data_IF_260794128210
#
_entry.id   IF_260794128210
#
_cell.length_a   1.000
_cell.length_b   1.000
_cell.length_c   1.000
_cell.angle_alpha   90.00
_cell.angle_beta   90.00
_cell.angle_gamma   90.00
#
_symmetry.space_group_name_H-M   'P 1'
#
loop_
_entity.id
_entity.type
_entity.pdbx_description
1 polymer ?
#
# COMPACT_ATOMS: atom_id res chain seq x y z
N UNK A 1 20.55 -0.39 -9.69
CA UNK A 1 18.94 -1.28 -9.96
C UNK A 1 18.62 -1.25 -8.70
N UNK A 2 19.57 -1.58 -7.41
CA UNK A 2 19.42 -1.60 -6.44
C UNK A 2 18.91 -0.69 -5.19
N UNK A 3 18.46 0.62 -6.00
CA UNK A 3 18.04 1.92 -4.73
C UNK A 3 16.36 2.34 -5.33
N UNK A 4 15.83 1.43 -6.07
CA UNK A 4 14.17 1.78 -6.03
C UNK A 4 13.57 0.88 -5.19
N UNK A 5 13.88 0.05 -5.18
CA UNK A 5 12.95 -1.02 -3.68
C UNK A 5 13.75 -0.85 -2.51
N UNK A 6 12.55 -1.19 -1.25
CA UNK A 6 13.08 -1.24 -0.55
C UNK A 6 13.85 -2.54 -0.15
N UNK A 7 15.18 -2.70 1.35
CA UNK A 7 15.68 -3.98 1.01
C UNK A 7 14.88 -5.22 2.01
N UNK A 8 13.65 -4.91 1.88
CA UNK A 8 12.49 -6.00 2.36
C UNK A 8 12.50 -6.64 1.09
N UNK A 9 11.83 -6.34 -0.10
CA UNK A 9 11.40 -6.58 -1.61
C UNK A 9 13.04 -7.16 -2.20
N UNK A 10 13.87 -7.12 -1.71
CA UNK A 10 14.65 -8.09 -2.31
C UNK A 10 14.87 -9.37 -1.60
N UNK A 11 15.06 -8.97 -0.12
CA UNK A 11 14.32 -10.21 1.14
C UNK A 11 13.73 -11.08 0.45
N UNK A 12 12.33 -10.66 0.63
CA UNK A 12 11.20 -11.89 0.04
C UNK A 12 11.86 -12.18 -0.93
N UNK A 13 12.71 -10.98 -2.41
CA UNK A 13 12.27 -12.32 -3.73
C UNK A 13 13.23 -13.11 -3.28
N UNK A 14 14.70 -13.00 -2.38
CA UNK A 14 15.19 -14.29 -2.42
C UNK A 14 14.90 -15.19 -1.33
N UNK A 15 14.00 -15.01 -1.15
CA UNK A 15 12.96 -16.06 -0.02
C UNK A 15 13.93 -16.44 1.75
N UNK A 16 14.81 -14.84 1.68
CA UNK A 16 15.31 -14.52 3.03
C UNK A 16 13.82 -14.41 3.98
N UNK A 17 13.63 -14.67 5.31
CA UNK A 17 12.59 -14.69 6.14
C UNK A 17 12.87 -13.31 6.51
N UNK A 18 11.79 -12.65 6.99
CA UNK A 18 11.60 -11.08 6.94
C UNK A 18 11.81 -11.34 9.09
N UNK A 19 12.07 -9.89 9.40
CA UNK A 19 11.87 -9.73 10.84
C UNK A 19 11.12 -8.38 10.56
N UNK A 20 9.82 -8.69 12.06
CA UNK A 20 9.11 -7.88 11.65
C UNK A 20 9.10 -6.93 13.02
N UNK A 21 8.78 -5.82 12.96
CA UNK A 21 9.04 -5.00 14.74
C UNK A 21 7.66 -5.18 15.27
N UNK A 22 7.44 -5.19 16.58
CA UNK A 22 6.20 -5.09 16.67
C UNK A 22 5.19 -4.17 16.35
N UNK A 23 5.16 -2.99 16.08
CA UNK A 23 4.75 -2.09 15.44
C UNK A 23 4.22 -1.99 14.11
N UNK A 24 4.68 -3.39 13.85
CA UNK A 24 4.13 -4.06 12.40
C UNK A 24 2.99 -4.93 13.05
N UNK A 25 3.18 -5.55 14.22
CA UNK A 25 1.88 -6.86 14.17
C UNK A 25 1.08 -6.07 15.01
N UNK A 26 1.14 -4.69 15.52
CA UNK A 26 0.26 -3.97 16.51
C UNK A 26 -0.93 -3.54 15.02
N UNK A 27 0.06 -3.25 13.88
CA UNK A 27 -0.75 -2.28 12.92
C UNK A 27 -1.57 -2.78 12.15
N UNK A 28 -1.10 -4.70 11.95
CA UNK A 28 -1.99 -5.65 11.40
C UNK A 28 -3.23 -5.66 12.22
N UNK A 29 -3.03 -6.11 13.70
CA UNK A 29 -4.14 -5.83 14.25
C UNK A 29 -5.09 -4.92 14.19
N UNK A 30 -4.87 -3.59 14.18
CA UNK A 30 -5.62 -2.62 14.48
C UNK A 30 -6.53 -2.34 12.94
N UNK A 31 -5.88 -2.84 11.90
CA UNK A 31 -6.59 -2.42 10.54
C UNK A 31 -7.16 -3.67 10.17
N UNK A 32 -6.82 -5.45 10.86
CA UNK A 32 -8.32 -5.72 11.33
C UNK A 32 -9.06 -5.79 11.79
N UNK A 33 -9.10 -5.40 13.18
CA UNK A 33 -10.35 -5.04 13.93
C UNK A 33 -11.00 -3.62 13.18
N UNK A 34 -10.42 -3.08 12.50
CA UNK A 34 -11.22 -1.65 12.57
C UNK A 34 -11.50 -2.10 10.91
N UNK A 35 -11.59 -3.56 9.66
CA UNK A 35 -11.90 -4.08 9.11
C UNK A 35 -13.29 -4.83 9.23
N UNK A 36 -12.86 -5.52 10.59
CA UNK A 36 -13.84 -6.66 10.94
C UNK A 36 -15.25 -6.18 11.38
N UNK A 37 -16.09 -5.93 10.64
CA UNK A 37 -17.84 -5.71 11.15
C UNK A 37 -18.21 -5.32 10.41
N UNK A 38 -19.52 -4.35 10.62
CA UNK A 38 -20.67 -3.87 9.58
C UNK A 38 -19.75 -2.99 9.58
N UNK A 39 -18.93 -2.19 8.36
CA UNK A 39 -18.49 -0.94 8.20
C UNK A 39 -16.85 -1.21 8.34
N UNK A 40 -16.31 -0.20 8.20
CA UNK A 40 -14.89 0.31 8.14
C UNK A 40 -14.78 1.58 9.29
N UNK A 41 -13.68 1.43 9.81
CA UNK A 41 -13.83 2.23 11.06
C UNK A 41 -12.22 3.38 10.10
N UNK A 42 -12.79 4.22 9.49
CA UNK A 42 -11.89 4.81 8.46
C UNK A 42 -10.37 5.72 9.39
N UNK A 43 -11.05 6.00 10.85
CA UNK A 43 -10.03 6.56 11.04
C UNK A 43 -9.23 6.35 11.66
N UNK A 44 -9.43 4.72 12.58
CA UNK A 44 -8.27 3.44 12.97
C UNK A 44 -7.35 3.50 11.49
N UNK A 45 -7.90 3.07 10.31
CA UNK A 45 -7.35 2.88 9.43
C UNK A 45 -5.90 4.36 8.91
N UNK A 46 -6.87 5.17 8.94
CA UNK A 46 -5.74 6.97 8.67
C UNK A 46 -4.30 6.69 9.61
N UNK A 47 -5.09 6.25 11.22
CA UNK A 47 -3.72 6.34 12.32
C UNK A 47 -2.93 5.32 12.12
N UNK A 48 -3.29 4.23 11.80
CA UNK A 48 -2.80 2.91 11.53
C UNK A 48 -1.49 3.22 10.13
N UNK A 49 -2.11 3.71 9.44
CA UNK A 49 -0.94 4.02 8.26
C UNK A 49 -0.12 5.21 7.92
N UNK A 50 -0.93 5.88 8.71
CA UNK A 50 -0.13 7.44 8.54
C UNK A 50 0.95 7.65 9.50
N UNK A 51 0.91 6.85 10.44
CA UNK A 51 2.28 6.58 11.37
C UNK A 51 2.90 6.03 10.72
N UNK A 52 3.27 5.22 9.84
CA UNK A 52 3.90 4.41 9.04
C UNK A 52 5.31 5.14 8.05
N UNK A 53 6.15 4.22 8.04
CA UNK A 53 7.25 5.01 6.70
C UNK A 53 6.67 4.19 5.55
N UNK A 54 7.51 4.73 4.47
CA UNK A 54 7.10 3.66 3.27
C UNK A 54 7.83 2.16 3.54
N UNK A 55 8.89 2.41 3.88
CA UNK A 55 9.76 0.84 4.39
C UNK A 55 8.75 0.03 5.41
N UNK A 56 7.99 0.58 6.24
CA UNK A 56 7.26 -0.19 7.16
C UNK A 56 5.60 -0.47 6.90
N UNK A 57 5.50 0.25 5.89
CA UNK A 57 4.07 0.01 4.95
C UNK A 57 4.37 -1.31 4.12
N UNK A 58 5.67 -1.84 3.47
CA UNK A 58 5.91 -2.49 2.75
C UNK A 58 5.85 -4.11 3.90
N UNK A 59 6.56 -3.71 5.12
CA UNK A 59 6.64 -4.55 6.12
C UNK A 59 5.58 -5.28 6.14
N UNK A 60 4.23 -3.93 6.76
CA UNK A 60 2.98 -4.33 6.83
C UNK A 60 2.20 -5.03 6.27
N UNK A 61 2.58 -4.69 4.83
CA UNK A 61 1.92 -5.66 3.60
C UNK A 61 2.21 -7.23 3.79
N UNK A 62 3.24 -6.80 3.36
CA UNK A 62 4.11 -8.45 3.67
C UNK A 62 2.87 -9.51 5.08
N UNK A 63 3.13 -8.84 6.18
CA UNK A 63 3.45 -9.09 7.54
C UNK A 63 1.39 -9.06 7.37
N UNK A 64 0.90 -8.76 7.21
CA UNK A 64 -0.47 -9.14 7.03
C UNK A 64 -0.94 -10.08 6.06
N UNK A 65 -0.56 -10.64 4.94
CA UNK A 65 -0.72 -11.59 4.24
C UNK A 65 -0.31 -12.77 4.69
N UNK A 66 1.15 -12.81 5.77
CA UNK A 66 1.63 -14.23 6.76
C UNK A 66 0.64 -14.79 7.44
N UNK A 67 0.13 -13.65 8.46
CA UNK A 67 -0.52 -13.49 10.02
C UNK A 67 -2.31 -13.69 9.13
N UNK A 68 -2.99 -13.28 8.30
CA UNK A 68 -3.97 -13.34 7.85
C UNK A 68 -4.74 -14.43 6.35
N UNK A 69 -3.40 -14.84 6.13
CA UNK A 69 -3.62 -15.02 4.71
C UNK A 69 -4.63 -14.45 3.60
N UNK A 70 -4.43 -13.26 3.83
CA UNK A 70 -5.37 -12.50 2.64
C UNK A 70 -4.83 -10.99 2.48
N UNK A 71 -4.68 -10.66 1.23
CA UNK A 71 -3.96 -9.52 0.62
C UNK A 71 -4.48 -8.52 1.29
N UNK A 72 -3.68 -6.95 1.75
CA UNK A 72 -4.02 -6.14 2.53
C UNK A 72 -5.02 -5.15 1.72
N UNK A 73 -4.19 -5.48 0.67
CA UNK A 73 -5.19 -4.34 -0.60
C UNK A 73 -6.74 -4.83 -0.85
N UNK A 74 -6.94 -6.20 -0.65
CA UNK A 74 -8.36 -6.55 -1.01
C UNK A 74 -9.33 -6.46 0.21
N UNK A 75 -8.23 -6.80 1.42
CA UNK A 75 -9.24 -6.69 2.62
C UNK A 75 -9.56 -5.05 2.43
N UNK A 76 -9.06 -3.98 2.06
CA UNK A 76 -9.36 -2.77 2.49
C UNK A 76 -10.18 -2.43 1.06
N UNK A 77 -9.61 -2.90 -0.32
CA UNK A 77 -10.62 -2.76 -1.57
C UNK A 77 -12.02 -3.00 -1.28
N UNK A 78 -12.54 -4.20 -0.57
CA UNK A 78 -13.89 -4.61 -0.13
C UNK A 78 -14.59 -3.51 0.69
N UNK A 79 -14.54 -3.47 1.74
CA UNK A 79 -14.73 -2.80 2.54
C UNK A 79 -14.86 -1.12 2.49
N UNK A 80 -13.93 -0.48 1.65
CA UNK A 80 -13.70 1.28 1.58
C UNK A 80 -14.23 1.50 -0.12
N UNK A 81 -14.80 2.78 -0.12
CA UNK A 81 -15.24 3.05 -1.42
C UNK A 81 -14.78 4.56 -1.63
N UNK A 82 -14.77 4.52 -3.13
CA UNK A 82 -14.22 6.34 -3.58
C UNK A 82 -12.70 6.82 -3.46
N UNK A 83 -12.83 7.92 -3.06
CA UNK A 83 -11.45 8.54 -2.96
C UNK A 83 -10.90 8.07 -2.03
N UNK A 84 -11.67 7.59 -0.95
CA UNK A 84 -10.94 6.88 0.15
C UNK A 84 -10.15 5.61 0.09
N UNK A 85 -10.74 4.57 -0.46
CA UNK A 85 -10.37 3.54 -1.03
C UNK A 85 -9.19 3.80 -1.76
N UNK A 86 -9.42 4.70 -2.78
CA UNK A 86 -8.31 4.87 -3.89
C UNK A 86 -6.91 5.66 -2.86
N UNK A 87 -6.84 6.37 -2.24
CA UNK A 87 -6.02 6.79 -1.16
C UNK A 87 -5.08 5.71 -0.48
N UNK A 88 -5.94 4.74 0.20
CA UNK A 88 -6.05 3.16 0.67
C UNK A 88 -5.16 2.18 0.07
N UNK A 89 -5.53 2.22 -0.86
CA UNK A 89 -4.91 1.36 -1.95
C UNK A 89 -3.28 1.59 -2.42
N UNK A 90 -3.31 3.11 -2.96
CA UNK A 90 -2.34 3.58 -3.02
C UNK A 90 -0.45 3.46 -1.94
N UNK A 91 -1.29 3.64 -0.79
CA UNK A 91 -0.67 3.50 0.13
C UNK A 91 -0.16 2.10 0.41
N UNK A 92 -1.33 1.17 0.48
CA UNK A 92 -0.69 -0.05 0.83
C UNK A 92 -0.27 -1.08 -0.53
N UNK A 93 0.33 -0.65 -1.35
CA UNK A 93 0.66 -1.30 -2.71
C UNK A 93 2.09 -0.76 -2.64
N UNK A 94 3.01 -2.11 -2.97
CA UNK A 94 4.31 -1.60 -3.74
C UNK A 94 4.13 -0.87 -4.92
N UNK A 95 5.11 0.47 -5.24
CA UNK A 95 5.40 1.24 -6.06
C UNK A 95 5.16 1.10 -7.32
N UNK A 96 5.43 -0.47 -8.06
CA UNK A 96 5.41 -0.96 -9.01
C UNK A 96 3.74 -0.77 -9.67
N UNK A 97 3.31 -1.89 -8.38
CA UNK A 97 1.74 -1.99 -8.62
C UNK A 97 0.65 -0.63 -8.74
N UNK A 98 1.07 0.30 -8.00
CA UNK A 98 0.54 1.40 -7.44
C UNK A 98 0.45 1.63 -8.99
N UNK A 99 1.73 2.47 -9.90
CA UNK A 99 1.68 3.09 -10.75
C UNK A 99 1.57 2.52 -11.97
N UNK A 100 1.51 0.75 -11.99
CA UNK A 100 0.34 0.21 -12.98
C UNK A 100 -1.20 0.78 -12.95
N UNK A 101 -1.35 0.55 -11.81
CA UNK A 101 -3.19 0.68 -11.13
C UNK A 101 -3.22 2.13 -11.60
N UNK A 102 -2.29 3.38 -10.95
CA UNK A 102 -2.75 5.01 -11.91
C UNK A 102 -2.78 4.85 -13.27
N UNK A 103 -1.73 4.33 -13.92
CA UNK A 103 -1.92 3.66 -15.54
C UNK A 103 -3.07 3.52 -16.04
N UNK A 104 -3.65 1.67 -15.25
CA UNK A 104 -4.96 1.90 -15.91
C UNK A 104 -6.15 2.37 -15.37
N UNK A 105 -5.84 3.22 -14.15
CA UNK A 105 -7.30 4.32 -13.87
C UNK A 105 -7.30 5.14 -14.68
N UNK A 106 -6.32 5.53 -15.63
CA UNK A 106 -6.30 6.35 -16.11
C UNK A 106 -5.99 6.68 -17.80
N UNK A 107 -6.64 4.98 -17.51
CA UNK A 107 -6.38 4.85 -19.09
C UNK A 107 -7.63 4.24 -19.45
N UNK A 108 -8.48 3.55 -18.21
CA UNK A 108 -10.15 2.85 -18.21
C UNK A 108 -11.13 3.79 -18.18
N UNK A 109 -10.97 4.77 -18.70
CA UNK A 109 -11.96 5.75 -19.32
C UNK A 109 -11.72 6.73 -20.69
N UNK A 110 -13.06 7.26 -21.00
CA UNK A 110 -13.29 7.92 -22.30
C UNK A 110 -12.74 9.66 -22.10
N UNK A 111 -11.61 9.30 -20.80
CA UNK A 111 -10.95 10.99 -20.75
C UNK A 111 -9.82 10.43 -20.16
N UNK A 112 -8.53 11.00 -20.27
CA UNK A 112 -7.37 10.87 -19.76
C UNK A 112 -7.37 11.38 -18.50
N UNK A 113 -7.36 11.58 -17.13
CA UNK A 113 -7.39 12.36 -16.02
C UNK A 113 -5.69 12.73 -16.00
N UNK A 114 -4.84 13.36 -17.11
CA UNK A 114 -3.45 13.68 -16.56
C UNK A 114 -3.23 14.25 -15.39
N UNK A 115 -4.07 14.39 -14.09
CA UNK A 115 -3.88 15.00 -13.07
C UNK A 115 -2.87 14.12 -12.33
N UNK A 116 -2.79 13.06 -12.32
CA UNK A 116 -2.42 12.03 -11.92
C UNK A 116 -1.23 11.43 -12.01
N UNK A 117 -0.62 11.99 -13.24
CA UNK A 117 0.83 11.88 -13.63
C UNK A 117 1.96 12.67 -13.21
N UNK A 118 1.41 13.33 -12.81
CA UNK A 118 2.46 14.48 -11.69
C UNK A 118 3.30 14.21 -10.96
N UNK A 119 3.27 13.14 -10.04
CA UNK A 119 3.98 12.66 -8.93
C UNK A 119 4.92 11.80 -9.36
N UNK A 120 4.40 10.77 -10.82
CA UNK A 120 5.29 10.08 -11.59
C UNK A 120 6.81 10.51 -12.20
N UNK A 121 6.34 11.76 -12.90
CA UNK A 121 7.27 12.78 -13.67
C UNK A 121 8.26 13.71 -13.07
N UNK A 122 7.95 14.11 -11.70
CA UNK A 122 8.80 14.41 -10.55
C UNK A 122 9.65 14.18 -10.54
N UNK A 123 9.61 13.21 -10.41
CA UNK A 123 11.01 11.95 -9.43
C UNK A 123 11.57 11.73 -10.11
N UNK A 124 11.47 11.57 -11.74
CA UNK A 124 12.34 11.34 -12.82
C UNK A 124 12.99 12.80 -13.43
N UNK A 125 12.34 14.04 -13.29
CA UNK A 125 13.46 15.51 -13.62
C UNK A 125 14.50 15.60 -12.08
N UNK A 126 14.33 15.15 -11.17
CA UNK A 126 15.30 16.13 -9.80
C UNK A 126 16.57 14.72 -10.05
N UNK A 127 16.47 13.73 -10.82
CA UNK A 127 17.97 12.87 -11.38
C UNK A 127 18.65 13.03 -12.74
N UNK A 128 18.74 14.54 -12.92
CA UNK A 128 19.83 14.64 -13.85
C UNK A 128 20.14 16.10 -13.03
#
# INVERSE_FOLDING_TARGET
MQHIFPQHAHDVYRGVPLVYPHEIDDACERIRDATDGLGVDEKVLVEALSSLSASDRSLLIYRYKDLYREELKDTLGRDTVGDFRFLLLLLTMPLPEVEAFILNVATSGSRTKERLLYPVRSFWTDML
#
